data_IF_044008903508
#
_entry.id   IF_044008903508
#
_cell.length_a   1.000
_cell.length_b   1.000
_cell.length_c   1.000
_cell.angle_alpha   90.00
_cell.angle_beta   90.00
_cell.angle_gamma   90.00
#
_symmetry.space_group_name_H-M   'P 1'
#
loop_
_entity.id
_entity.type
_entity.pdbx_description
1 polymer ?
#
# COMPACT_ATOMS: atom_id res chain seq x y z
N UNK A 1 -23.04 -8.72 14.17
CA UNK A 1 -21.97 -8.41 13.01
C UNK A 1 -22.46 -9.28 12.10
N UNK A 2 -23.48 -8.28 11.58
CA UNK A 2 -24.06 -8.87 10.32
C UNK A 2 -24.61 -8.70 8.71
N UNK A 3 -22.68 -8.18 8.17
CA UNK A 3 -22.91 -7.33 6.68
C UNK A 3 -21.73 -7.77 6.34
N UNK A 4 -21.50 -8.60 5.46
CA UNK A 4 -20.34 -8.70 4.30
C UNK A 4 -19.95 -7.15 4.11
N UNK A 5 -20.53 -6.58 3.92
CA UNK A 5 -20.01 -5.05 3.38
C UNK A 5 -20.85 -4.32 4.55
N UNK A 6 -20.17 -3.31 4.99
CA UNK A 6 -20.07 -2.30 6.46
C UNK A 6 -20.38 -1.18 5.60
N UNK A 7 -21.11 0.01 5.98
CA UNK A 7 -21.97 0.80 5.43
C UNK A 7 -21.01 2.04 5.88
N UNK A 8 -20.70 1.69 6.84
CA UNK A 8 -19.78 2.95 7.57
C UNK A 8 -18.48 2.90 7.27
N UNK A 9 -18.00 2.01 6.88
CA UNK A 9 -16.68 2.02 5.59
C UNK A 9 -16.57 1.26 4.66
N UNK A 10 -17.19 1.78 3.99
CA UNK A 10 -17.38 1.52 2.19
C UNK A 10 -16.15 0.92 1.34
N UNK A 11 -14.91 2.13 1.72
CA UNK A 11 -13.85 2.03 1.17
C UNK A 11 -12.87 0.47 1.80
N UNK A 12 -13.06 0.85 2.84
CA UNK A 12 -12.54 -0.37 3.19
C UNK A 12 -13.27 -1.98 2.93
N UNK A 13 -14.92 -1.82 3.23
CA UNK A 13 -15.56 -2.94 2.70
C UNK A 13 -15.22 -3.25 1.24
N UNK A 14 -14.63 -2.22 0.17
CA UNK A 14 -14.47 -2.26 -1.34
C UNK A 14 -13.68 -2.95 -1.48
N UNK A 15 -12.43 -2.16 -0.95
CA UNK A 15 -11.29 -3.40 -0.95
C UNK A 15 -11.21 -4.82 -0.53
N UNK A 16 -11.55 -5.10 0.64
CA UNK A 16 -11.45 -5.97 1.14
C UNK A 16 -12.14 -7.18 -0.23
N UNK A 17 -13.26 -6.40 -0.39
CA UNK A 17 -14.29 -7.62 -1.34
C UNK A 17 -13.21 -7.65 -3.14
N UNK A 18 -13.01 -6.40 -3.39
CA UNK A 18 -11.89 -6.58 -4.65
C UNK A 18 -11.11 -7.52 -4.11
N UNK A 19 -10.17 -7.21 -3.13
CA UNK A 19 -9.23 -8.27 -2.98
C UNK A 19 -9.45 -9.48 -3.02
N UNK A 20 -10.22 -9.87 -2.23
CA UNK A 20 -10.85 -11.07 -2.08
C UNK A 20 -11.42 -12.09 -3.35
N UNK A 21 -12.06 -10.85 -4.35
CA UNK A 21 -12.22 -11.56 -5.96
C UNK A 21 -11.35 -11.83 -6.79
N UNK A 22 -10.46 -10.94 -6.61
CA UNK A 22 -9.01 -11.20 -7.21
C UNK A 22 -8.13 -12.53 -6.88
N UNK A 23 -8.34 -13.00 -5.58
CA UNK A 23 -7.94 -14.35 -4.89
C UNK A 23 -8.79 -15.36 -5.45
N UNK A 24 -9.97 -15.11 -4.82
CA UNK A 24 -10.67 -16.24 -5.39
C UNK A 24 -10.69 -16.28 -6.88
N UNK A 25 -10.37 -15.40 -7.72
CA UNK A 25 -10.43 -16.02 -9.44
C UNK A 25 -8.86 -16.39 -9.72
N UNK A 26 -8.06 -15.94 -8.74
CA UNK A 26 -6.89 -16.82 -8.85
C UNK A 26 -6.67 -18.41 -8.77
N UNK A 27 -7.63 -18.23 -7.75
CA UNK A 27 -8.16 -20.23 -6.71
C UNK A 27 -8.87 -21.19 -8.15
N UNK A 28 -9.74 -20.32 -8.54
CA UNK A 28 -10.92 -20.89 -9.71
C UNK A 28 -9.88 -20.97 -10.66
N UNK A 29 -9.70 -20.25 -11.42
CA UNK A 29 -8.73 -20.29 -12.41
C UNK A 29 -7.11 -21.61 -12.84
N UNK A 30 -7.15 -21.54 -11.52
CA UNK A 30 -5.51 -21.96 -11.66
C UNK A 30 -5.31 -23.44 -10.81
N UNK A 31 -6.85 -23.28 -9.82
CA UNK A 31 -6.45 -24.96 -8.70
C UNK A 31 -5.23 -24.46 -7.96
N UNK A 32 -4.75 -25.88 -7.38
CA UNK A 32 -3.45 -25.88 -6.88
C UNK A 32 -2.75 -24.77 -6.99
N UNK A 33 -2.19 -24.81 -8.21
CA UNK A 33 -1.32 -23.69 -8.68
C UNK A 33 -1.12 -22.08 -8.29
N UNK A 34 -2.69 -21.59 -7.96
CA UNK A 34 -3.07 -20.90 -7.88
C UNK A 34 -1.69 -19.50 -6.74
N UNK A 35 -0.84 -20.20 -5.89
CA UNK A 35 0.26 -19.58 -5.29
C UNK A 35 1.38 -19.82 -6.00
N UNK A 36 1.46 -19.95 -7.03
CA UNK A 36 2.98 -20.17 -8.03
C UNK A 36 3.14 -19.10 -8.35
N UNK A 37 4.45 -18.64 -8.65
CA UNK A 37 5.14 -17.48 -9.18
C UNK A 37 4.82 -16.85 -10.74
N UNK A 38 4.60 -18.17 -11.19
CA UNK A 38 3.96 -17.83 -12.39
C UNK A 38 2.28 -17.83 -12.59
N UNK A 39 1.41 -17.72 -11.87
CA UNK A 39 0.10 -17.43 -11.60
C UNK A 39 0.31 -16.41 -11.27
N UNK A 40 1.01 -15.85 -10.00
CA UNK A 40 1.08 -14.55 -9.68
C UNK A 40 1.60 -13.64 -10.21
N UNK A 41 2.75 -13.88 -11.25
CA UNK A 41 2.81 -12.85 -12.35
C UNK A 41 1.74 -12.85 -13.20
N UNK A 42 0.71 -13.62 -13.77
CA UNK A 42 0.40 -13.33 -14.66
C UNK A 42 -0.86 -12.81 -14.27
N UNK A 43 -1.15 -12.62 -12.94
CA UNK A 43 -1.98 -12.30 -12.38
C UNK A 43 -1.91 -10.78 -12.00
N UNK A 44 -0.40 -9.94 -12.45
CA UNK A 44 -0.19 -8.52 -12.38
C UNK A 44 0.55 -8.21 -11.26
N UNK A 45 1.83 -9.50 -10.57
CA UNK A 45 2.33 -9.04 -9.42
C UNK A 45 3.09 -8.38 -10.21
N UNK A 46 3.96 -7.30 -8.96
CA UNK A 46 5.09 -6.31 -9.37
C UNK A 46 6.18 -7.05 -9.70
N UNK A 47 6.85 -7.03 -11.04
CA UNK A 47 8.12 -7.30 -11.98
C UNK A 47 8.50 -6.47 -12.79
N UNK A 48 9.58 -5.61 -12.30
CA UNK A 48 10.21 -4.42 -12.84
C UNK A 48 10.50 -4.61 -13.68
N UNK A 49 11.35 -6.04 -14.00
CA UNK A 49 12.19 -6.36 -15.83
C UNK A 49 11.23 -6.48 -16.63
N UNK A 50 9.65 -6.73 -16.40
CA UNK A 50 8.83 -7.17 -17.07
C UNK A 50 8.36 -5.90 -17.32
N UNK A 51 8.33 -4.83 -16.74
CA UNK A 51 8.26 -3.18 -17.39
C UNK A 51 9.15 -2.73 -17.78
N UNK A 52 10.08 -3.19 -17.83
CA UNK A 52 11.35 -2.36 -18.88
C UNK A 52 11.36 -2.77 -20.16
N UNK A 53 11.25 -4.12 -20.15
CA UNK A 53 11.07 -4.65 -21.36
C UNK A 53 9.76 -4.54 -22.28
N UNK A 54 8.60 -4.51 -21.24
CA UNK A 54 7.22 -3.99 -21.85
C UNK A 54 6.67 -2.93 -21.37
N UNK A 55 7.50 -1.65 -21.63
CA UNK A 55 6.26 -0.57 -21.13
C UNK A 55 4.93 -0.89 -20.58
N UNK A 56 4.08 -1.31 -21.82
CA UNK A 56 2.81 -1.24 -21.67
C UNK A 56 2.25 -2.52 -20.41
N UNK A 57 3.36 -2.93 -19.44
CA UNK A 57 3.03 -3.67 -18.16
C UNK A 57 2.91 -2.51 -17.15
N UNK A 58 3.10 -1.49 -16.99
CA UNK A 58 3.25 -0.39 -16.16
C UNK A 58 2.09 -0.59 -15.09
N UNK A 59 0.87 -0.82 -15.29
CA UNK A 59 -0.25 -1.10 -14.62
C UNK A 59 0.10 -2.19 -13.43
N UNK A 60 0.86 -2.53 -13.41
CA UNK A 60 1.57 -3.93 -12.60
C UNK A 60 1.58 -2.65 -11.15
N UNK A 61 2.01 -1.36 -11.05
CA UNK A 61 2.66 -0.79 -10.72
C UNK A 61 1.23 -1.00 -9.40
N UNK A 62 0.23 -0.89 -9.93
CA UNK A 62 -1.36 -0.22 -9.52
C UNK A 62 -1.72 -1.67 -8.88
N UNK A 63 -1.41 -3.10 -10.04
CA UNK A 63 -2.46 -4.25 -9.60
C UNK A 63 -1.86 -5.15 -8.61
N UNK A 64 -0.75 -4.86 -8.14
CA UNK A 64 -0.23 -5.54 -7.50
C UNK A 64 -0.71 -5.87 -6.22
N UNK A 65 -1.20 -4.66 -5.97
CA UNK A 65 -1.83 -4.32 -4.46
C UNK A 65 -2.94 -5.22 -4.18
N UNK A 66 -3.47 -5.60 -5.48
CA UNK A 66 -4.58 -7.00 -4.88
C UNK A 66 -4.18 -8.65 -5.00
N UNK A 67 -3.04 -8.88 -5.83
CA UNK A 67 -2.97 -10.02 -5.84
C UNK A 67 -1.92 -10.47 -4.99
N UNK A 68 -2.11 -11.80 -4.49
CA UNK A 68 -1.53 -12.35 -3.44
C UNK A 68 -0.93 -13.64 -3.21
N UNK A 69 -0.26 -14.04 -2.22
CA UNK A 69 0.75 -14.55 -2.24
C UNK A 69 0.45 -16.26 -1.55
N UNK A 70 -0.59 -16.95 -1.90
CA UNK A 70 -0.55 -18.21 -1.12
C UNK A 70 -1.86 -17.76 0.21
N UNK A 71 -2.43 -18.35 0.82
CA UNK A 71 -3.62 -18.05 1.50
C UNK A 71 -3.48 -17.28 2.92
N UNK A 72 -2.12 -17.80 3.51
CA UNK A 72 -1.76 -16.99 4.73
C UNK A 72 -1.37 -15.71 4.67
N UNK A 73 -0.63 -15.40 3.52
CA UNK A 73 -0.03 -13.77 3.51
C UNK A 73 -1.57 -13.19 3.07
N UNK A 74 -2.89 -13.53 2.44
CA UNK A 74 -3.66 -12.89 1.74
C UNK A 74 -4.52 -12.70 3.34
N UNK A 75 -4.69 -13.74 3.48
CA UNK A 75 -5.62 -13.87 5.34
C UNK A 75 -5.26 -12.70 6.19
N UNK A 76 -3.69 -12.84 6.48
CA UNK A 76 -3.29 -11.62 7.03
C UNK A 76 -3.32 -10.11 6.78
N UNK A 77 -3.00 -9.85 5.42
CA UNK A 77 -3.24 -8.49 4.71
C UNK A 77 -4.82 -8.13 4.99
N UNK A 78 -5.80 -9.35 4.69
CA UNK A 78 -7.52 -8.83 4.88
C UNK A 78 -7.66 -8.45 6.55
N UNK A 79 -7.07 -9.23 6.99
CA UNK A 79 -7.63 -9.04 8.62
C UNK A 79 -6.76 -7.90 9.14
N UNK A 80 -5.55 -7.39 8.85
CA UNK A 80 -5.11 -6.01 8.58
C UNK A 80 -5.72 -4.73 8.19
N UNK A 81 -6.23 -5.00 6.81
CA UNK A 81 -6.95 -4.25 6.16
C UNK A 81 -8.26 -4.11 6.80
N UNK A 82 -8.84 -4.91 7.67
CA UNK A 82 -10.19 -4.82 7.95
C UNK A 82 -10.40 -3.67 9.39
N UNK A 83 -8.96 -4.17 10.12
CA UNK A 83 -8.80 -3.48 11.41
C UNK A 83 -8.03 -2.16 11.09
N UNK A 84 -7.16 -1.99 10.40
CA UNK A 84 -6.60 -0.69 10.59
C UNK A 84 -7.33 0.46 9.39
N UNK A 85 -7.58 -0.35 8.43
CA UNK A 85 -8.58 0.41 7.34
C UNK A 85 -9.54 1.10 7.80
N UNK A 86 -10.29 0.21 8.47
CA UNK A 86 -11.63 1.35 9.74
C UNK A 86 -11.07 2.31 9.95
N UNK A 87 -10.10 2.07 10.98
CA UNK A 87 -9.36 3.32 11.41
C UNK A 87 -9.25 4.69 10.64
N UNK A 88 -8.32 4.04 9.56
CA UNK A 88 -7.84 5.36 8.44
C UNK A 88 -9.10 5.77 7.67
N UNK A 89 -9.93 4.71 7.73
CA UNK A 89 -11.35 5.53 7.25
C UNK A 89 -12.14 6.46 7.89
N UNK A 90 -12.01 6.37 8.99
CA UNK A 90 -12.63 7.01 10.22
C UNK A 90 -11.91 8.21 10.46
N UNK A 91 -10.20 8.14 10.36
CA UNK A 91 -9.36 9.59 10.34
C UNK A 91 -9.49 10.36 9.49
N UNK A 92 -9.46 9.81 7.65
CA UNK A 92 -8.99 10.35 6.81
C UNK A 92 -10.36 10.86 5.75
N UNK A 93 -11.63 9.56 6.44
CA UNK A 93 -12.80 9.80 5.51
C UNK A 93 -12.51 8.98 4.35
N UNK A 94 -13.67 8.41 3.33
CA UNK A 94 -13.43 7.22 2.79
C UNK A 94 -12.77 7.70 1.31
N UNK A 95 -12.89 8.43 0.70
CA UNK A 95 -11.97 9.19 -0.58
C UNK A 95 -10.72 9.56 -0.41
N UNK A 96 -10.20 10.12 0.84
CA UNK A 96 -9.11 10.15 1.12
C UNK A 96 -7.91 8.94 1.53
N UNK A 97 -8.79 8.04 2.42
CA UNK A 97 -8.92 6.81 2.62
C UNK A 97 -8.20 6.00 1.36
N UNK A 98 -9.28 5.92 0.71
CA UNK A 98 -9.12 5.52 -1.11
C UNK A 98 -7.74 5.51 -1.49
N UNK A 99 -7.74 7.17 -1.73
CA UNK A 99 -6.12 7.71 -2.43
C UNK A 99 -5.22 7.55 -1.69
N UNK A 100 -5.00 7.94 -0.52
CA UNK A 100 -4.03 6.82 0.55
C UNK A 100 -3.27 5.69 0.29
N UNK A 101 -4.68 4.44 0.29
CA UNK A 101 -4.32 3.22 -0.33
C UNK A 101 -3.78 3.11 -1.46
N UNK A 102 -4.36 3.42 -2.50
CA UNK A 102 -4.07 3.54 -3.99
C UNK A 102 -2.11 3.85 -3.87
N UNK A 103 -2.45 5.47 -3.51
CA UNK A 103 -0.85 6.52 -3.29
C UNK A 103 0.38 5.25 -2.76
N UNK A 104 0.01 5.17 -1.58
CA UNK A 104 0.87 4.30 -1.03
C UNK A 104 1.17 3.03 -1.77
N UNK A 105 0.17 2.53 -2.02
CA UNK A 105 0.82 1.14 -3.19
C UNK A 105 1.38 1.07 -4.11
N UNK A 106 0.94 2.44 -5.11
CA UNK A 106 1.86 2.53 -5.84
C UNK A 106 3.27 2.91 -5.70
N UNK A 107 3.43 3.85 -4.68
CA UNK A 107 4.86 4.33 -4.58
C UNK A 107 5.75 3.38 -4.10
N UNK A 108 4.99 1.98 -2.99
CA UNK A 108 5.30 1.00 -2.59
C UNK A 108 6.15 0.33 -3.75
N UNK A 109 5.23 -0.07 -4.86
CA UNK A 109 5.75 -0.93 -6.28
C UNK A 109 6.44 -0.50 -7.38
N UNK A 110 6.82 0.87 -6.96
CA UNK A 110 7.82 2.19 -7.33
C UNK A 110 9.26 1.93 -7.01
N UNK A 111 9.02 1.21 -5.43
CA UNK A 111 10.42 1.43 -4.81
C UNK A 111 10.62 0.08 -5.20
N UNK A 112 9.73 -1.08 -5.31
CA UNK A 112 10.06 -2.52 -6.16
C UNK A 112 10.86 -2.28 -7.16
N UNK A 113 9.96 -1.56 -8.02
CA UNK A 113 10.45 -1.38 -9.41
C UNK A 113 11.87 -1.09 -9.46
N UNK A 114 12.39 0.07 -8.65
CA UNK A 114 13.84 0.79 -8.71
C UNK A 114 14.58 -0.09 -7.93
N UNK A 115 14.47 -0.94 -7.20
CA UNK A 115 15.75 -1.19 -5.91
C UNK A 115 15.58 -2.52 -6.04
N UNK A 116 14.35 -3.59 -6.83
CA UNK A 116 14.47 -4.75 -6.68
C UNK A 116 13.66 -5.11 -8.03
N UNK A 117 14.04 -5.11 -9.07
CA UNK A 117 13.46 -4.89 -10.47
C UNK A 117 13.01 -6.01 -10.75
N UNK A 118 13.79 -7.03 -10.68
CA UNK A 118 13.92 -9.29 -11.17
C UNK A 118 13.34 -9.58 -9.97
N UNK A 119 13.05 -9.20 -8.39
CA UNK A 119 11.63 -9.69 -7.87
C UNK A 119 10.30 -9.64 -8.20
N UNK A 120 9.62 -10.77 -8.14
CA UNK A 120 8.41 -10.48 -8.03
C UNK A 120 7.47 -10.71 -6.84
N UNK A 121 7.17 -9.31 -6.41
CA UNK A 121 6.04 -9.00 -5.63
C UNK A 121 4.51 -8.62 -5.61
N UNK A 122 4.00 -9.30 -4.73
CA UNK A 122 2.12 -9.08 -4.67
C UNK A 122 2.20 -8.93 -3.32
N UNK A 123 0.75 -8.20 -2.83
CA UNK A 123 0.02 -8.15 -1.75
C UNK A 123 -0.35 -6.75 -1.43
N UNK A 124 -1.16 -6.21 -0.38
CA UNK A 124 -1.85 -5.24 -0.26
C UNK A 124 -1.10 -5.17 1.03
N UNK A 125 0.03 -4.84 0.97
CA UNK A 125 1.14 -4.79 2.35
C UNK A 125 1.92 -3.45 1.96
N UNK A 126 2.18 -3.58 1.07
CA UNK A 126 2.61 -2.37 0.61
C UNK A 126 1.66 -0.76 0.69
N UNK A 127 0.32 -1.05 0.76
CA UNK A 127 -0.52 -0.02 1.10
C UNK A 127 -0.83 -0.47 2.55
N UNK A 128 -0.94 -1.31 3.61
CA UNK A 128 -0.90 -0.91 4.90
C UNK A 128 0.01 -0.53 5.44
N UNK A 129 1.10 -0.48 5.14
CA UNK A 129 2.92 -0.17 5.48
C UNK A 129 2.49 1.51 5.32
N UNK A 130 1.77 1.54 3.94
CA UNK A 130 1.24 3.00 4.05
C UNK A 130 0.06 4.13 4.93
N UNK A 131 -0.35 2.93 5.58
CA UNK A 131 -1.37 3.40 6.64
C UNK A 131 -0.83 3.48 7.67
N UNK A 132 0.27 2.89 8.16
CA UNK A 132 1.44 3.26 9.27
C UNK A 132 1.92 4.54 9.10
N UNK A 133 2.22 4.57 8.35
CA UNK A 133 3.51 5.38 7.65
C UNK A 133 2.41 6.93 7.84
N UNK A 134 1.80 6.78 7.58
CA UNK A 134 0.45 8.34 7.77
C UNK A 134 -0.27 8.61 8.87
N UNK A 135 -0.84 7.75 9.95
CA UNK A 135 -1.52 7.33 11.23
C UNK A 135 0.42 7.83 11.79
N UNK A 136 1.18 7.68 11.55
CA UNK A 136 2.25 7.91 12.35
C UNK A 136 3.33 9.21 12.04
N UNK A 137 2.83 9.63 11.05
CA UNK A 137 2.82 10.86 10.39
C UNK A 137 1.65 11.83 11.22
N UNK A 138 0.98 11.75 11.04
CA UNK A 138 -0.20 12.25 11.79
C UNK A 138 0.05 12.91 13.33
N UNK A 139 0.34 11.24 13.92
CA UNK A 139 1.05 11.64 15.66
C UNK A 139 1.54 13.02 15.92
N UNK A 140 2.89 13.59 14.88
CA UNK A 140 3.34 14.76 15.66
C UNK A 140 2.23 15.90 15.13
N UNK A 141 1.53 15.77 13.91
CA UNK A 141 0.89 16.92 13.56
C UNK A 141 -0.16 17.36 14.29
N UNK A 142 -1.29 16.63 14.58
CA UNK A 142 -2.71 16.51 15.26
C UNK A 142 -2.55 16.48 16.61
N UNK A 143 -3.20 17.49 17.09
CA UNK A 143 -3.40 17.29 18.43
C UNK A 143 -4.68 16.77 19.13
N UNK A 144 -4.41 15.32 19.03
CA UNK A 144 -5.51 14.62 19.57
C UNK A 144 -4.98 13.42 20.42
N UNK A 145 -5.14 12.97 21.70
CA UNK A 145 -4.36 11.94 22.51
C UNK A 145 -4.85 10.65 21.98
N UNK A 146 -6.08 10.20 21.35
CA UNK A 146 -5.94 8.73 20.77
C UNK A 146 -5.06 8.85 19.35
N UNK A 147 -5.42 9.60 18.45
CA UNK A 147 -4.44 9.87 17.05
C UNK A 147 -2.77 9.99 17.60
N UNK A 148 -2.69 10.23 18.59
CA UNK A 148 -1.20 10.24 19.51
C UNK A 148 -0.87 9.22 19.79
N UNK A 149 -1.77 8.26 20.57
CA UNK A 149 -1.33 7.07 21.29
C UNK A 149 -1.57 6.32 19.88
N UNK A 150 -2.24 6.01 19.40
CA UNK A 150 -2.67 4.93 17.80
C UNK A 150 -1.49 5.11 16.65
N UNK A 151 -0.75 6.31 16.59
CA UNK A 151 0.43 6.18 15.68
C UNK A 151 1.52 6.19 16.48
N UNK A 152 1.73 6.15 18.14
CA UNK A 152 2.93 5.01 18.60
C UNK A 152 2.96 3.81 18.66
N UNK A 153 1.25 3.36 18.74
CA UNK A 153 1.31 1.84 18.33
C UNK A 153 1.87 1.50 17.13
N UNK A 154 1.10 2.06 15.93
CA UNK A 154 1.88 1.87 14.93
C UNK A 154 3.24 2.00 14.45
N UNK A 155 3.55 3.06 15.14
CA UNK A 155 5.55 2.91 14.64
C UNK A 155 6.02 2.07 15.54
N UNK A 156 5.63 1.14 16.48
CA UNK A 156 6.20 -0.14 17.25
C UNK A 156 6.11 -0.77 16.19
N UNK A 157 4.36 -1.05 15.62
CA UNK A 157 4.54 -2.40 14.69
C UNK A 157 5.14 -1.99 13.29
N UNK A 158 5.16 -1.01 12.67
CA UNK A 158 6.08 -0.48 11.60
C UNK A 158 7.77 -0.94 11.70
N UNK A 159 8.08 -0.70 13.05
CA UNK A 159 9.57 -1.21 13.39
C UNK A 159 9.53 -2.98 13.17
N UNK A 160 8.63 -3.02 13.93
CA UNK A 160 8.88 -4.86 14.08
C UNK A 160 8.51 -5.69 12.43
N UNK A 161 7.59 -5.21 12.00
CA UNK A 161 7.39 -5.38 10.52
C UNK A 161 8.70 -5.25 9.50
N UNK A 162 9.39 -3.97 9.57
CA UNK A 162 10.39 -3.90 9.06
C UNK A 162 11.49 -4.81 9.26
N UNK A 163 11.56 -5.20 10.67
CA UNK A 163 12.45 -5.79 10.91
C UNK A 163 12.23 -7.48 10.50
N UNK A 164 10.79 -7.72 10.31
CA UNK A 164 10.65 -9.03 9.72
C UNK A 164 10.62 -8.59 8.03
N UNK A 165 10.92 -7.87 7.58
CA UNK A 165 11.00 -7.71 6.16
C UNK A 165 12.75 -7.68 5.56
N UNK A 166 13.40 -8.08 6.57
CA UNK A 166 14.79 -8.52 6.06
C UNK A 166 14.67 -10.27 5.92
N UNK A 167 13.41 -10.58 6.66
CA UNK A 167 13.51 -11.82 5.90
C UNK A 167 13.51 -12.29 4.42
N UNK A 168 14.08 -13.30 3.82
CA UNK A 168 14.31 -13.28 2.34
C UNK A 168 12.44 -13.81 1.89
N UNK A 169 12.63 -13.46 0.74
CA UNK A 169 10.83 -13.41 0.46
C UNK A 169 10.08 -12.29 0.96
N UNK A 170 10.43 -11.24 1.67
CA UNK A 170 9.61 -10.41 1.82
C UNK A 170 10.47 -9.09 1.48
N UNK A 171 9.20 -8.39 0.65
CA UNK A 171 9.77 -6.77 0.18
C UNK A 171 10.22 -5.61 0.80
N UNK A 172 11.38 -5.71 1.28
CA UNK A 172 11.58 -4.69 2.56
C UNK A 172 11.78 -2.96 1.32
N UNK A 173 12.01 -3.15 0.60
CA UNK A 173 11.72 -2.42 -1.02
C UNK A 173 10.28 -1.33 -0.74
N UNK A 174 9.57 -2.55 -0.99
CA UNK A 174 7.75 -2.18 -0.90
C UNK A 174 7.32 -1.84 -0.06
N UNK A 175 7.68 -2.36 1.46
CA UNK A 175 7.18 -1.57 2.73
C UNK A 175 7.60 -0.50 2.79
N UNK A 176 9.01 -0.46 2.67
CA UNK A 176 9.52 1.40 3.27
C UNK A 176 8.65 2.05 2.13
N UNK A 177 8.76 1.67 0.65
CA UNK A 177 7.89 3.11 -0.15
C UNK A 177 6.53 2.67 0.27
N UNK A 178 5.89 2.34 0.37
CA UNK A 178 4.38 2.19 1.34
C UNK A 178 4.78 3.17 2.39
N UNK A 179 5.55 2.81 3.15
CA UNK A 179 5.44 3.83 4.90
C UNK A 179 5.63 5.17 4.21
N UNK A 180 6.67 5.35 3.21
CA UNK A 180 6.82 6.78 2.73
C UNK A 180 6.26 7.52 2.21
N UNK A 181 5.23 6.92 1.16
CA UNK A 181 4.27 7.41 0.58
C UNK A 181 2.61 7.50 1.58
N UNK A 182 2.60 6.56 2.54
CA UNK A 182 1.77 6.85 3.11
C UNK A 182 1.81 8.34 4.35
N UNK A 183 3.13 8.40 4.51
CA UNK A 183 3.91 9.44 5.77
C UNK A 183 3.47 11.14 4.37
N UNK A 184 4.18 10.47 3.23
CA UNK A 184 3.77 12.02 2.51
C UNK A 184 1.96 12.22 1.89
N UNK A 185 0.93 10.97 2.21
CA UNK A 185 -0.21 11.06 2.19
C UNK A 185 -1.11 11.57 3.29
N UNK A 186 -0.44 11.49 4.42
CA UNK A 186 -0.76 12.30 5.65
C UNK A 186 -0.58 13.92 5.64
N UNK A 187 0.10 13.98 4.81
CA UNK A 187 0.84 15.11 4.74
C UNK A 187 -0.70 15.99 3.64
N UNK A 188 -1.25 15.01 2.25
CA UNK A 188 -1.22 15.80 1.27
C UNK A 188 -2.63 16.54 1.25
N UNK A 189 -3.70 14.75 2.16
CA UNK A 189 -4.81 14.77 2.43
C UNK A 189 -5.34 15.49 4.01
N UNK A 190 -6.73 15.89 3.67
CA UNK A 190 -6.98 16.43 5.44
C UNK A 190 -7.83 15.25 6.12
N UNK A 191 -7.41 15.41 7.28
CA UNK A 191 -8.26 14.44 8.22
C UNK A 191 -9.26 15.52 8.72
N UNK A 192 -10.23 14.37 9.08
CA UNK A 192 -11.84 14.27 9.54
C UNK A 192 -11.72 15.52 10.77
N UNK A 193 -10.60 15.00 11.92
CA UNK A 193 -10.36 15.51 13.25
C UNK A 193 -10.09 16.95 13.33
N UNK A 194 -9.26 17.36 12.21
CA UNK A 194 -8.03 18.52 12.09
C UNK A 194 -7.91 18.46 10.84
N UNK A 195 -9.31 19.16 9.41
CA UNK A 195 -8.87 19.67 8.53
C UNK A 195 -7.07 20.59 8.10
N UNK A 196 -6.79 20.94 9.68
CA UNK A 196 -5.59 22.55 9.10
C UNK A 196 -4.53 21.69 9.84
N UNK A 197 -4.60 20.57 10.26
CA UNK A 197 -3.18 20.07 10.83
C UNK A 197 -1.76 20.09 10.21
N UNK A 198 -2.12 20.09 8.45
CA UNK A 198 -1.11 21.19 7.55
C UNK A 198 -1.37 22.39 6.60
N UNK A 199 -0.33 23.07 6.74
CA UNK A 199 -0.98 24.57 5.62
C UNK A 199 -0.82 23.89 4.19
N UNK A 200 -1.41 24.67 3.50
CA UNK A 200 -1.64 24.65 1.66
C UNK A 200 -0.34 24.34 1.23
N UNK A 201 0.61 25.29 1.75
CA UNK A 201 2.25 24.82 1.36
C UNK A 201 2.70 23.52 1.39
N UNK A 202 2.28 23.29 2.81
CA UNK A 202 2.80 21.81 3.49
C UNK A 202 2.28 20.64 2.28
N UNK A 203 1.52 20.71 1.93
CA UNK A 203 0.05 19.59 1.05
C UNK A 203 0.63 19.84 -0.47
N UNK A 204 0.92 20.74 -0.91
CA UNK A 204 1.23 21.04 -2.19
C UNK A 204 2.75 20.63 -2.26
N UNK A 205 3.71 21.26 -1.38
CA UNK A 205 5.22 20.49 -1.27
C UNK A 205 5.58 19.22 -1.28
N UNK A 206 4.68 18.58 -0.29
CA UNK A 206 3.97 16.61 -0.10
C UNK A 206 3.29 15.83 -1.62
N UNK A 207 2.89 17.02 -1.89
CA UNK A 207 2.27 16.19 -3.88
C UNK A 207 3.43 16.60 -4.80
N UNK A 208 4.68 17.68 -4.62
CA UNK A 208 5.54 17.71 -5.68
C UNK A 208 6.11 16.74 -4.83
N UNK A 209 6.82 16.33 -4.10
CA UNK A 209 7.71 15.58 -3.44
C UNK A 209 7.38 13.95 -3.80
N UNK A 210 6.14 13.37 -3.85
CA UNK A 210 5.45 12.31 -4.06
C UNK A 210 5.54 12.19 -5.57
N UNK A 211 5.68 13.56 -6.30
CA UNK A 211 5.27 13.10 -8.26
C UNK A 211 6.82 12.84 -8.33
N UNK A 212 7.22 13.45 -7.37
CA UNK A 212 8.98 13.55 -8.31
C UNK A 212 9.31 12.18 -7.78
N UNK A 213 9.29 11.76 -6.82
CA UNK A 213 9.83 10.14 -6.44
C UNK A 213 8.71 8.97 -7.33
N UNK A 214 8.08 9.33 -7.41
CA UNK A 214 7.05 8.32 -9.11
C UNK A 214 7.98 8.49 -10.15
N UNK A 215 7.82 9.56 -10.59
CA UNK A 215 8.09 9.81 -12.27
C UNK A 215 9.86 10.18 -11.72
N UNK A 216 10.79 10.42 -11.22
CA UNK A 216 11.65 10.21 -11.09
C UNK A 216 12.29 8.96 -10.65
N UNK A 217 12.02 7.99 -10.39
CA UNK A 217 12.15 6.25 -9.77
C UNK A 217 11.66 5.75 -10.80
N UNK A 218 10.58 5.98 -11.84
CA UNK A 218 9.76 5.67 -12.94
C UNK A 218 11.30 5.50 -14.24
N UNK A 219 11.50 6.52 -14.31
CA UNK A 219 12.66 7.44 -15.08
C UNK A 219 13.81 6.45 -14.82
N UNK A 220 14.54 6.76 -13.97
CA UNK A 220 15.66 5.82 -13.81
C UNK A 220 15.36 4.96 -13.62
N UNK A 221 14.56 4.23 -13.44
CA UNK A 221 14.39 2.57 -13.15
C UNK A 221 14.16 2.21 -14.58
N UNK A 222 14.00 2.88 -15.96
CA UNK A 222 13.59 2.63 -17.24
C UNK A 222 15.41 3.31 -17.76
N UNK A 223 16.46 3.75 -17.15
CA UNK A 223 17.44 4.21 -17.69
C UNK A 223 18.76 3.16 -17.20
N UNK A 224 17.52 2.58 -16.14
CA UNK A 224 19.11 1.52 -15.42
C UNK A 224 19.49 0.48 -16.22
N UNK A 225 20.72 0.39 -16.09
CA UNK A 225 21.40 -0.71 -17.51
C UNK A 225 20.44 -2.17 -17.06
N UNK A 226 20.24 -3.12 -17.82
CA UNK A 226 19.62 -4.24 -17.47
C UNK A 226 20.65 -5.83 -17.15
#
# INVERSE_FOLDING_TARGET
MNKLYDKQYPVTSILLLVTAGFFLTMFLLRGFAYASTQTIYEFGAMHGRSIQYFPSQIWRLASAIFVHIGLEHFAMNMITLYFIGRQAEDIFGSWNFLFLYLMSGILGNVFVFFFTPSAVAAGASTSLFGIFGAIITLRYAVRNPYIQQLGQSYLILLVMNLVLSLTPGISLAGHLGGAVGGALCAVIFPVRVDKKAYQIRQRILALAIYLILVLGMIFLAFNRGI
#
